data_IF_692802896839
#
_entry.id   IF_692802896839
#
_cell.length_a   1.000
_cell.length_b   1.000
_cell.length_c   1.000
_cell.angle_alpha   90.00
_cell.angle_beta   90.00
_cell.angle_gamma   90.00
#
_symmetry.space_group_name_H-M   'P 1'
#
loop_
_entity.id
_entity.type
_entity.pdbx_description
1 polymer ?
#
# COMPACT_ATOMS: atom_id res chain seq x y z
N UNK A 1 -11.42 0.43 7.32
CA UNK A 1 -10.26 1.38 8.04
C UNK A 1 -8.70 0.04 7.74
N UNK A 2 -8.71 -0.96 8.28
CA UNK A 2 -7.53 -1.46 8.13
C UNK A 2 -6.08 -1.33 6.76
N UNK A 3 -7.05 -1.67 5.58
CA UNK A 3 -6.73 -1.65 4.31
C UNK A 3 -6.24 -0.38 4.13
N UNK A 4 -6.26 1.07 4.48
CA UNK A 4 -6.15 2.17 4.60
C UNK A 4 -4.64 2.56 5.45
N UNK A 5 -4.68 1.84 6.18
CA UNK A 5 -3.73 2.07 7.65
C UNK A 5 -2.86 2.65 7.37
N UNK A 6 -2.03 2.48 6.39
CA UNK A 6 -0.97 2.65 6.01
C UNK A 6 -0.49 4.58 5.46
N UNK A 7 -2.16 5.07 4.88
CA UNK A 7 -1.95 6.34 4.31
C UNK A 7 -3.13 6.98 4.98
N UNK A 8 -3.71 6.56 5.67
CA UNK A 8 -4.42 7.01 7.01
C UNK A 8 -3.24 7.89 7.95
N UNK A 9 -3.98 9.09 8.51
CA UNK A 9 -3.42 9.75 9.68
C UNK A 9 -4.15 9.65 10.79
N UNK A 10 -3.51 9.28 12.10
CA UNK A 10 -4.26 9.35 13.47
C UNK A 10 -5.73 10.06 13.68
N UNK A 11 -5.25 11.66 13.22
CA UNK A 11 -6.21 12.85 13.14
C UNK A 11 -7.65 12.58 12.30
N UNK A 12 -7.08 12.21 10.74
CA UNK A 12 -8.01 11.65 10.03
C UNK A 12 -8.87 10.13 10.27
N UNK A 13 -8.14 9.31 10.84
CA UNK A 13 -8.91 8.03 11.73
C UNK A 13 -10.02 8.53 12.81
N UNK A 14 -9.39 9.21 13.42
CA UNK A 14 -9.97 9.92 15.00
C UNK A 14 -11.78 10.32 14.73
N UNK A 15 -11.44 11.48 13.60
CA UNK A 15 -12.44 12.56 12.85
C UNK A 15 -13.36 11.16 12.54
N UNK A 16 -12.93 10.83 11.47
CA UNK A 16 -13.85 9.42 11.10
C UNK A 16 -14.59 8.29 12.20
N UNK A 17 -13.97 8.07 12.80
CA UNK A 17 -14.90 7.44 14.38
C UNK A 17 -15.72 7.97 14.65
N UNK A 18 -15.39 9.69 15.31
CA UNK A 18 -16.47 10.21 15.76
C UNK A 18 -17.50 10.67 14.78
N UNK A 19 -17.48 10.90 13.10
CA UNK A 19 -18.11 11.16 12.32
C UNK A 19 -19.46 9.95 12.59
N UNK A 20 -20.99 11.03 12.01
CA UNK A 20 -21.95 10.00 12.18
C UNK A 20 -22.34 9.34 10.60
N UNK A 21 -22.49 8.22 10.24
CA UNK A 21 -23.09 7.23 9.19
C UNK A 21 -22.75 8.37 8.05
N UNK A 22 -23.69 9.12 8.14
CA UNK A 22 -24.41 10.11 6.97
C UNK A 22 -23.70 10.84 6.46
N UNK A 23 -22.43 11.10 7.04
CA UNK A 23 -21.21 12.26 6.52
C UNK A 23 -19.99 10.92 6.29
N UNK A 24 -20.06 9.71 6.41
CA UNK A 24 -18.50 9.35 6.14
C UNK A 24 -18.30 8.61 5.05
N UNK A 25 -19.34 8.56 3.86
CA UNK A 25 -19.45 8.83 2.73
C UNK A 25 -18.63 9.97 2.39
N UNK A 26 -19.24 11.27 2.51
CA UNK A 26 -18.39 12.42 2.03
C UNK A 26 -16.75 12.57 2.22
N UNK A 27 -16.55 12.10 3.72
CA UNK A 27 -15.02 12.01 3.95
C UNK A 27 -14.19 10.80 3.43
N UNK A 28 -14.68 9.85 2.76
CA UNK A 28 -14.38 9.05 1.74
C UNK A 28 -13.81 9.42 0.25
N UNK A 29 -14.71 10.28 0.14
CA UNK A 29 -14.74 10.83 -1.29
C UNK A 29 -13.13 12.00 -1.40
N UNK A 30 -13.39 12.26 0.02
CA UNK A 30 -12.03 13.47 0.47
C UNK A 30 -11.12 12.72 0.49
N UNK A 31 -11.05 11.87 1.24
CA UNK A 31 -9.90 11.34 1.50
C UNK A 31 -9.04 10.65 0.49
N UNK A 32 -9.56 10.23 -0.52
CA UNK A 32 -9.19 9.95 -1.72
C UNK A 32 -9.00 11.19 -3.06
N UNK A 33 -9.68 11.74 -3.00
CA UNK A 33 -9.63 13.17 -4.08
C UNK A 33 -8.71 13.76 -3.38
N UNK A 34 -8.32 14.12 -2.03
CA UNK A 34 -6.67 14.86 -1.64
C UNK A 34 -5.63 14.12 -2.08
N UNK A 35 -5.79 12.99 -2.26
CA UNK A 35 -4.70 12.28 -2.82
C UNK A 35 -4.43 11.55 -4.52
N UNK A 36 -5.59 12.40 -5.16
CA UNK A 36 -5.45 12.15 -6.04
C UNK A 36 -3.92 12.65 -7.06
N UNK A 37 -3.15 11.81 -8.41
CA UNK A 37 -1.70 12.34 -8.96
C UNK A 37 -2.76 12.90 -9.75
N UNK A 38 -3.47 13.02 -10.59
CA UNK A 38 -4.17 13.66 -11.75
C UNK A 38 -5.29 13.76 -11.71
N UNK A 39 -6.23 15.15 -11.33
CA UNK A 39 -7.32 15.60 -11.43
C UNK A 39 -8.04 15.61 -12.30
N UNK A 40 -7.27 15.65 -13.27
CA UNK A 40 -7.59 15.70 -14.74
C UNK A 40 -8.25 14.51 -15.91
N UNK A 41 -8.00 13.83 -14.49
CA UNK A 41 -8.94 12.24 -14.95
C UNK A 41 -10.14 11.99 -14.14
N UNK A 42 -10.58 11.07 -14.63
CA UNK A 42 -12.23 11.04 -13.48
C UNK A 42 -11.51 9.67 -12.96
N UNK A 43 -10.39 9.39 -13.26
CA UNK A 43 -10.24 8.13 -11.74
C UNK A 43 -9.05 8.41 -11.55
N UNK A 44 -9.21 7.93 -9.87
CA UNK A 44 -8.38 8.37 -9.17
C UNK A 44 -7.13 7.56 -9.10
N UNK A 45 -6.19 7.76 -10.08
CA UNK A 45 -4.24 6.88 -10.21
C UNK A 45 -4.19 6.60 -8.81
N UNK A 46 -3.81 7.11 -7.73
CA UNK A 46 -3.43 6.65 -6.89
C UNK A 46 -4.07 5.70 -5.87
N UNK A 47 -5.53 5.47 -5.60
CA UNK A 47 -6.32 4.96 -5.54
C UNK A 47 -6.15 3.47 -5.99
N UNK A 48 -6.16 3.58 -7.35
CA UNK A 48 -5.63 1.90 -8.23
C UNK A 48 -5.02 2.21 -8.27
N UNK A 49 -3.49 2.38 -7.66
CA UNK A 49 -2.18 1.75 -7.69
C UNK A 49 -2.40 1.53 -6.27
N UNK A 50 -2.56 2.10 -5.18
CA UNK A 50 -2.53 1.61 -3.82
C UNK A 50 -3.35 0.11 -3.75
N UNK A 51 -4.39 0.00 -4.26
CA UNK A 51 -4.87 -1.27 -3.96
C UNK A 51 -4.30 -2.46 -5.27
N UNK A 52 -3.98 -1.69 -5.81
CA UNK A 52 -2.87 -3.11 -6.94
C UNK A 52 -1.50 -3.48 -5.96
N UNK A 53 -0.81 -2.53 -5.21
CA UNK A 53 -0.14 -2.94 -4.44
C UNK A 53 -0.39 -3.51 -3.03
N UNK A 54 -1.58 -3.11 -2.90
CA UNK A 54 -1.99 -4.24 -1.43
C UNK A 54 -2.11 -5.56 -2.13
N UNK A 55 -2.74 -5.52 -2.67
CA UNK A 55 -3.40 -6.85 -3.77
C UNK A 55 -2.03 -7.96 -4.14
N UNK A 56 -0.79 -7.34 -4.45
CA UNK A 56 0.52 -7.59 -4.80
C UNK A 56 1.13 -8.04 -3.49
N UNK A 57 1.05 -7.17 -2.98
CA UNK A 57 1.90 -7.23 -1.33
C UNK A 57 1.10 -8.90 -0.82
N UNK A 58 -0.01 -8.42 -0.43
CA UNK A 58 -0.94 -9.84 -0.14
C UNK A 58 -0.38 -10.95 -0.36
N UNK A 59 -0.30 -11.24 -1.78
CA UNK A 59 -0.04 -12.04 -2.47
C UNK A 59 1.65 -12.88 -2.25
N UNK A 60 2.35 -11.68 -2.15
CA UNK A 60 4.06 -11.77 -2.69
C UNK A 60 4.67 -12.20 -1.30
N UNK A 61 3.57 -11.66 -0.50
CA UNK A 61 4.82 -11.67 1.29
C UNK A 61 4.07 -12.81 2.40
N UNK A 62 3.06 -13.01 1.73
CA UNK A 62 2.58 -14.13 2.93
C UNK A 62 3.37 -14.91 3.82
N UNK A 63 3.30 -14.17 5.21
CA UNK A 63 3.99 -15.67 5.80
C UNK A 63 3.53 -15.74 6.86
N UNK A 64 3.06 -16.50 7.48
CA UNK A 64 1.76 -16.90 9.07
C UNK A 64 0.85 -15.98 9.08
N UNK A 65 0.98 -14.29 8.11
CA UNK A 65 -0.35 -13.26 8.63
C UNK A 65 0.10 -13.04 6.89
N UNK A 66 -1.16 -12.10 6.90
CA UNK A 66 -1.00 -11.38 5.21
C UNK A 66 -0.74 -10.40 4.95
N UNK A 67 -0.09 -10.87 3.69
CA UNK A 67 1.07 -10.32 3.13
C UNK A 67 1.27 -9.02 3.28
N UNK A 68 0.43 -8.13 3.37
CA UNK A 68 0.05 -6.89 2.94
C UNK A 68 0.31 -6.36 4.52
N UNK A 69 0.30 -6.86 5.51
CA UNK A 69 0.94 -7.00 6.95
C UNK A 69 2.06 -6.72 7.42
N UNK A 70 2.75 -7.51 6.78
CA UNK A 70 4.50 -8.10 6.47
C UNK A 70 5.00 -6.55 6.63
N UNK A 71 6.10 -5.95 7.46
CA UNK A 71 6.79 -5.33 6.97
C UNK A 71 7.44 -5.08 5.27
N UNK A 72 7.80 -6.53 4.97
CA UNK A 72 7.92 -6.50 3.37
C UNK A 72 6.77 -5.66 2.46
N UNK A 73 5.57 -6.10 2.65
CA UNK A 73 4.02 -5.81 2.15
C UNK A 73 3.81 -4.12 2.26
N UNK A 74 4.29 -3.62 3.77
CA UNK A 74 3.81 -2.02 4.18
C UNK A 74 5.18 -1.38 3.48
N UNK A 75 5.92 -1.66 3.27
CA UNK A 75 7.19 -0.99 2.40
C UNK A 75 6.43 -1.32 0.95
N UNK A 76 6.16 -2.32 0.58
CA UNK A 76 5.85 -2.50 -0.91
C UNK A 76 4.64 -1.79 -1.35
N UNK A 77 3.89 -1.40 -0.18
CA UNK A 77 2.88 -0.72 -0.40
C UNK A 77 2.68 0.68 -0.05
N UNK A 78 3.64 1.18 0.06
CA UNK A 78 4.02 2.89 0.66
C UNK A 78 4.98 2.93 -0.44
N UNK A 79 5.95 2.37 -0.85
CA UNK A 79 7.04 2.67 -2.33
C UNK A 79 6.86 1.77 -3.31
N UNK A 80 6.34 1.07 -3.21
CA UNK A 80 6.08 0.25 -4.79
C UNK A 80 7.38 -0.82 -4.89
N UNK A 81 7.08 -1.59 -5.87
CA UNK A 81 8.36 -2.52 -6.18
C UNK A 81 9.86 -1.59 -6.05
N UNK A 82 10.42 -2.72 -5.70
CA UNK A 82 12.00 -2.24 -6.23
C UNK A 82 12.98 -1.58 -7.44
N UNK A 83 13.45 -0.83 -7.05
CA UNK A 83 14.02 0.18 -8.69
C UNK A 83 15.10 -1.01 -9.08
N UNK A 84 15.84 -1.91 -7.72
CA UNK A 84 17.15 -2.75 -8.22
C UNK A 84 16.27 -4.02 -7.45
N UNK A 85 17.44 -4.89 -7.98
CA UNK A 85 16.97 -6.57 -7.47
C UNK A 85 18.61 -7.26 -8.12
N UNK A 86 19.23 -7.47 -6.34
CA UNK A 86 20.46 -7.90 -6.78
C UNK A 86 20.51 -9.62 -6.49
N UNK A 87 19.65 -10.47 -7.02
CA UNK A 87 20.13 -11.48 -6.82
C UNK A 87 21.31 -12.51 -6.69
N UNK A 88 21.96 -12.46 -5.78
CA UNK A 88 23.59 -13.12 -5.41
C UNK A 88 22.76 -14.42 -5.52
N UNK A 89 23.25 -15.77 -6.40
CA UNK A 89 23.06 -17.23 -6.33
C UNK A 89 24.49 -17.19 -5.49
N UNK A 90 24.29 -18.14 -4.60
CA UNK A 90 25.32 -18.67 -3.50
C UNK A 90 25.57 -19.85 -4.03
N UNK A 91 26.27 -20.01 -5.22
CA UNK A 91 26.79 -20.88 -5.70
C UNK A 91 28.24 -20.51 -6.85
N UNK A 92 28.57 -19.77 -7.11
CA UNK A 92 30.44 -20.02 -7.81
C UNK A 92 31.31 -20.30 -6.84
N UNK A 93 31.24 -21.49 -6.62
CA UNK A 93 32.57 -22.48 -5.78
C UNK A 93 33.20 -22.45 -7.29
N UNK A 94 34.33 -20.86 -7.14
CA UNK A 94 35.70 -21.29 -7.93
C UNK A 94 36.49 -22.60 -7.37
N UNK A 95 36.51 -23.30 -8.13
CA UNK A 95 37.28 -24.48 -7.77
C UNK A 95 38.27 -23.98 -9.04
N UNK A 96 39.60 -23.41 -8.15
CA UNK A 96 40.70 -23.65 -8.90
C UNK A 96 41.55 -24.87 -8.58
N UNK A 97 41.76 -25.51 -9.22
CA UNK A 97 42.94 -26.76 -8.84
C UNK A 97 44.09 -26.71 -10.06
#
# INVERSE_FOLDING_TARGET
MDIIRYIITPQEERIFREMPPEDRGEFIMDFWARRDSDPSTPENEFRSQYYTRLAVADKAFRAGIPGWMTDKGRIYILLGPPTDVIKKTMGEKSIEF
#
